data_IF_789416274517
#
_entry.id   IF_789416274517
#
_cell.length_a   1.000
_cell.length_b   1.000
_cell.length_c   1.000
_cell.angle_alpha   90.00
_cell.angle_beta   90.00
_cell.angle_gamma   90.00
#
_symmetry.space_group_name_H-M   'P 1'
#
loop_
_entity.id
_entity.type
_entity.pdbx_description
1 polymer ?
#
# COMPACT_ATOMS: atom_id res chain seq x y z
N UNK A 1 -2.91 -14.02 18.81
CA UNK A 1 -1.47 -13.98 18.30
C UNK A 1 -1.22 -15.52 17.88
N UNK A 2 -0.62 -15.61 16.53
CA UNK A 2 -0.54 -16.77 16.26
C UNK A 2 0.95 -17.52 16.68
N UNK A 3 0.71 -19.17 17.30
CA UNK A 3 1.62 -19.45 18.01
C UNK A 3 3.25 -19.58 17.00
N UNK A 4 3.29 -19.10 16.15
CA UNK A 4 4.80 -19.28 15.12
C UNK A 4 4.35 -17.42 14.20
N UNK A 5 5.04 -16.69 14.26
CA UNK A 5 5.43 -15.19 13.81
C UNK A 5 6.31 -15.64 13.02
N UNK A 6 6.01 -15.18 11.35
CA UNK A 6 7.12 -15.81 10.75
C UNK A 6 6.78 -14.60 9.45
N UNK A 7 8.22 -14.06 9.00
CA UNK A 7 8.39 -13.13 7.65
C UNK A 7 7.48 -13.30 6.59
N UNK A 8 7.47 -14.65 6.28
CA UNK A 8 7.11 -15.18 5.19
C UNK A 8 5.67 -15.41 5.06
N UNK A 9 4.95 -15.80 5.85
CA UNK A 9 3.57 -15.31 6.50
C UNK A 9 3.16 -13.80 6.15
N UNK A 10 3.87 -12.80 7.27
CA UNK A 10 3.64 -11.62 7.17
C UNK A 10 3.71 -11.06 5.33
N UNK A 11 4.47 -11.00 4.96
CA UNK A 11 4.50 -10.54 3.07
C UNK A 11 4.01 -11.34 2.30
N UNK A 12 3.14 -13.30 2.46
CA UNK A 12 2.42 -13.54 2.11
C UNK A 12 1.11 -13.02 2.34
N UNK A 13 0.10 -12.62 3.22
CA UNK A 13 -0.66 -11.66 3.95
C UNK A 13 -0.41 -10.33 2.74
N UNK A 14 0.25 -9.57 3.22
CA UNK A 14 0.62 -8.65 2.45
C UNK A 14 0.18 -8.87 1.22
N UNK A 15 0.67 -9.28 0.22
CA UNK A 15 0.23 -9.43 -0.70
C UNK A 15 -0.95 -10.07 -1.25
N UNK A 16 -1.52 -10.98 -0.60
CA UNK A 16 -3.31 -11.44 -0.43
C UNK A 16 -3.81 -10.54 -0.09
N UNK A 17 -3.84 -8.96 0.77
CA UNK A 17 -4.26 -7.70 0.71
C UNK A 17 -3.74 -6.90 -0.54
N UNK A 18 -2.88 -7.00 -0.25
CA UNK A 18 -2.45 -6.08 -1.77
C UNK A 18 -3.20 -6.70 -3.26
N UNK A 19 -3.71 -7.72 -3.33
CA UNK A 19 -4.11 -8.38 -4.60
C UNK A 19 -5.55 -8.07 -4.19
N UNK A 20 -5.83 -8.27 -3.32
CA UNK A 20 -7.42 -7.74 -3.17
C UNK A 20 -7.83 -6.19 -3.31
N UNK A 21 -6.73 -5.24 -2.99
CA UNK A 21 -7.05 -3.91 -3.42
C UNK A 21 -6.61 -3.91 -4.96
N UNK A 22 -5.84 -4.70 -5.52
CA UNK A 22 -5.40 -4.27 -6.45
C UNK A 22 -6.55 -4.66 -7.60
N UNK A 23 -7.15 -6.38 -7.68
CA UNK A 23 -8.20 -6.92 -8.24
C UNK A 23 -9.78 -5.75 -8.06
N UNK A 24 -9.81 -4.95 -6.99
CA UNK A 24 -10.91 -4.10 -6.84
C UNK A 24 -10.55 -2.91 -7.32
N UNK A 25 -9.66 -2.18 -7.54
CA UNK A 25 -9.20 -1.44 -8.24
C UNK A 25 -9.26 -1.60 -10.12
N UNK A 26 -9.07 -2.88 -10.61
CA UNK A 26 -9.13 -2.93 -11.58
C UNK A 26 -10.22 -3.23 -12.06
N UNK A 27 -11.32 -3.46 -11.22
CA UNK A 27 -12.83 -3.61 -11.59
C UNK A 27 -13.29 -2.57 -11.52
N UNK A 28 -13.34 -1.41 -10.75
CA UNK A 28 -14.08 -0.46 -10.28
C UNK A 28 -13.09 1.16 -11.01
N UNK A 29 -12.02 1.11 -11.38
CA UNK A 29 -11.42 2.10 -12.17
C UNK A 29 -11.94 2.46 -13.25
N UNK A 30 -12.20 1.14 -14.44
CA UNK A 30 -12.48 1.49 -15.36
C UNK A 30 -14.39 1.73 -15.78
N UNK A 31 -14.87 1.23 -14.16
CA UNK A 31 -16.46 2.38 -13.88
C UNK A 31 -16.63 3.46 -14.39
N UNK A 32 -15.47 4.34 -13.39
CA UNK A 32 -15.25 5.22 -12.93
C UNK A 32 -14.21 6.33 -13.99
N UNK A 33 -13.75 5.29 -14.65
CA UNK A 33 -12.76 6.24 -16.04
C UNK A 33 -12.36 4.91 -16.80
N UNK A 34 -13.58 4.97 -17.60
CA UNK A 34 -13.34 4.11 -19.17
C UNK A 34 -12.57 3.96 -19.92
N UNK A 35 -11.55 5.47 -19.87
CA UNK A 35 -10.66 6.01 -21.08
C UNK A 35 -9.22 5.44 -20.54
N UNK A 36 -9.36 4.73 -19.29
CA UNK A 36 -8.15 4.31 -18.61
C UNK A 36 -7.64 3.40 -19.34
N UNK A 37 -6.33 3.12 -19.56
CA UNK A 37 -5.73 2.12 -20.55
C UNK A 37 -5.00 1.28 -19.91
N UNK A 38 -5.48 -0.41 -20.26
CA UNK A 38 -5.60 -1.46 -19.79
C UNK A 38 -4.21 -1.93 -19.45
N UNK A 39 -3.05 -1.36 -19.53
CA UNK A 39 -1.79 -1.39 -18.81
C UNK A 39 -1.49 -0.68 -17.90
N UNK A 40 -1.95 0.67 -17.88
CA UNK A 40 -2.24 1.40 -16.30
C UNK A 40 -3.11 0.10 -15.19
N UNK A 41 -3.87 -1.03 -15.71
CA UNK A 41 -5.16 -1.27 -14.96
C UNK A 41 -3.95 -2.38 -13.82
N UNK A 42 -3.05 -3.80 -15.09
CA UNK A 42 -2.60 -3.75 -15.10
C UNK A 42 -1.46 -3.60 -14.04
N UNK A 43 -0.69 -2.42 -14.59
CA UNK A 43 0.18 -1.54 -13.63
C UNK A 43 -0.18 -1.53 -12.13
N UNK A 44 -1.27 -1.21 -11.89
CA UNK A 44 -2.14 -0.65 -10.62
C UNK A 44 -2.14 -1.99 -9.91
N UNK A 45 -2.85 -3.47 -10.37
CA UNK A 45 -2.45 -4.66 -9.88
C UNK A 45 -1.87 -5.13 -8.90
N UNK A 46 -0.37 -5.40 -9.83
CA UNK A 46 0.68 -6.00 -9.69
C UNK A 46 1.27 -4.78 -8.94
N UNK A 47 1.55 -3.17 -9.17
CA UNK A 47 1.83 -1.91 -7.70
C UNK A 47 1.52 -2.74 -6.53
N UNK A 48 -0.24 -2.40 -6.13
CA UNK A 48 -0.61 -3.39 -5.31
C UNK A 48 -0.36 -4.78 -4.52
N UNK A 49 0.13 -5.23 -4.75
CA UNK A 49 0.52 -7.12 -4.87
C UNK A 49 2.08 -6.86 -4.24
N UNK A 50 3.07 -5.44 -5.00
CA UNK A 50 4.10 -5.57 -4.53
C UNK A 50 4.17 -4.04 -3.74
N UNK A 51 3.66 -3.32 -3.36
CA UNK A 51 2.80 -2.46 -1.96
C UNK A 51 3.05 -3.53 -0.82
N UNK A 52 2.17 -4.61 -0.66
CA UNK A 52 1.70 -5.52 0.39
C UNK A 52 2.70 -5.94 0.41
N UNK A 53 3.55 -6.62 0.03
CA UNK A 53 4.73 -7.17 -0.07
C UNK A 53 5.99 -6.60 0.69
N UNK A 54 6.16 -5.05 0.11
CA UNK A 54 6.58 -4.33 0.94
C UNK A 54 6.58 -3.64 2.30
N UNK A 55 5.14 -3.58 2.44
CA UNK A 55 4.52 -3.06 3.87
C UNK A 55 4.58 -4.31 5.02
N UNK A 56 4.22 -5.40 4.48
CA UNK A 56 4.59 -6.72 5.31
C UNK A 56 5.91 -7.14 5.66
N UNK A 57 7.04 -6.72 4.70
CA UNK A 57 8.06 -6.61 5.15
C UNK A 57 8.73 -5.33 5.94
N UNK A 58 8.31 -4.20 5.68
CA UNK A 58 8.83 -3.36 6.38
C UNK A 58 8.53 -3.45 7.67
N UNK A 59 7.34 -3.86 8.43
CA UNK A 59 6.26 -3.87 9.60
C UNK A 59 6.93 -4.36 10.46
N UNK A 60 7.88 -5.09 10.44
CA UNK A 60 8.91 -6.01 10.92
C UNK A 60 9.70 -5.20 12.00
N UNK A 61 10.15 -4.14 11.19
CA UNK A 61 10.73 -2.83 11.41
C UNK A 61 10.42 -2.19 13.24
N UNK A 62 10.82 -2.82 14.52
CA UNK A 62 10.25 -2.22 15.33
C UNK A 62 11.04 -1.06 16.18
N UNK A 63 12.14 -0.76 15.84
CA UNK A 63 13.44 -0.18 16.37
C UNK A 63 13.89 0.83 15.21
N UNK A 64 13.97 2.21 15.26
CA UNK A 64 15.02 2.91 14.19
C UNK A 64 16.43 3.20 14.14
N UNK A 65 17.45 2.41 13.74
CA UNK A 65 18.67 2.24 14.32
C UNK A 65 19.68 3.67 14.26
N UNK A 66 19.00 5.00 13.42
CA UNK A 66 19.58 6.65 13.63
C UNK A 66 18.79 7.45 14.76
N UNK A 67 17.72 7.05 14.93
CA UNK A 67 16.85 8.14 15.87
C UNK A 67 16.76 7.06 16.97
N UNK A 68 16.61 6.05 17.25
CA UNK A 68 16.95 5.30 18.52
C UNK A 68 15.31 5.35 19.48
N UNK A 69 14.29 5.28 18.58
CA UNK A 69 12.99 5.29 18.93
C UNK A 69 12.22 4.24 18.11
N UNK A 70 11.48 4.22 19.42
CA UNK A 70 10.59 2.42 18.75
C UNK A 70 9.72 3.29 17.94
N UNK A 71 9.80 2.01 16.79
CA UNK A 71 8.47 2.03 15.88
C UNK A 71 7.02 1.15 15.55
N UNK A 72 6.41 1.57 16.41
CA UNK A 72 4.79 0.71 16.43
C UNK A 72 4.47 0.20 14.74
N UNK A 73 4.52 -0.95 14.90
CA UNK A 73 4.20 -1.10 13.02
C UNK A 73 2.88 -0.37 12.64
N UNK A 74 2.09 0.25 13.19
CA UNK A 74 1.05 0.92 12.32
C UNK A 74 1.79 1.74 12.06
N UNK A 75 2.80 3.14 12.46
CA UNK A 75 3.34 4.25 11.85
C UNK A 75 3.92 3.36 10.58
N UNK A 76 5.25 2.69 11.11
CA UNK A 76 6.05 2.02 10.10
C UNK A 76 4.64 1.85 8.70
N UNK A 77 4.35 0.80 8.78
CA UNK A 77 3.35 0.25 7.92
C UNK A 77 2.56 1.68 6.69
N UNK A 78 2.44 2.39 7.77
CA UNK A 78 1.67 3.83 7.48
C UNK A 78 2.46 4.69 6.41
N UNK A 79 3.54 4.60 7.07
CA UNK A 79 4.48 5.68 6.66
C UNK A 79 5.22 5.40 4.98
N UNK A 80 5.41 3.95 4.99
CA UNK A 80 5.84 3.52 3.58
C UNK A 80 4.94 3.18 3.25
N UNK A 81 3.61 3.21 3.30
CA UNK A 81 2.08 3.36 1.89
C UNK A 81 2.35 4.22 1.49
N UNK A 82 2.70 5.47 2.63
CA UNK A 82 2.35 6.85 2.07
C UNK A 82 3.71 7.29 1.27
N UNK A 83 4.65 6.97 1.74
CA UNK A 83 6.19 6.77 0.44
C UNK A 83 5.79 5.78 -0.80
N UNK A 84 5.37 5.03 -0.58
CA UNK A 84 5.41 3.77 -1.99
C UNK A 84 4.30 5.00 -2.84
N UNK A 85 3.58 5.10 -2.47
CA UNK A 85 2.26 5.70 -3.57
C UNK A 85 2.68 7.08 -4.04
N UNK A 86 3.14 7.38 -2.86
CA UNK A 86 4.10 9.21 -3.18
C UNK A 86 5.12 8.85 -4.16
N UNK A 87 6.27 7.71 -4.28
CA UNK A 87 6.82 7.95 -5.26
C UNK A 87 5.81 7.39 -6.97
N UNK A 88 5.19 6.24 -6.69
CA UNK A 88 4.18 5.86 -7.93
C UNK A 88 3.17 7.32 -8.39
N UNK A 89 2.77 8.28 -7.21
CA UNK A 89 2.52 9.12 -8.04
C UNK A 89 3.39 10.42 -9.00
N UNK A 90 4.45 10.14 -8.64
CA UNK A 90 5.84 11.10 -9.54
C UNK A 90 5.70 10.14 -10.90
N UNK A 91 6.06 9.08 -10.61
CA UNK A 91 6.05 7.92 -12.04
C UNK A 91 5.46 8.15 -12.74
N UNK A 92 3.90 8.16 -12.31
CA UNK A 92 2.85 8.18 -13.08
C UNK A 92 1.79 9.02 -13.12
N UNK A 93 2.41 10.21 -12.73
CA UNK A 93 1.65 11.51 -12.86
C UNK A 93 0.37 11.87 -13.04
N UNK A 94 0.59 11.95 -14.60
CA UNK A 94 -0.03 12.11 -15.68
C UNK A 94 -1.73 11.01 -15.83
N UNK A 95 -1.27 10.00 -15.77
CA UNK A 95 -2.30 8.56 -15.30
C UNK A 95 -2.76 9.29 -14.11
N UNK A 96 -2.35 9.38 -13.56
CA UNK A 96 -3.22 9.58 -12.02
C UNK A 96 -4.02 11.03 -12.04
N UNK A 97 -3.33 12.11 -12.59
CA UNK A 97 -3.92 13.07 -12.58
C UNK A 97 -5.14 12.65 -13.51
N UNK A 98 -5.42 12.25 -14.38
CA UNK A 98 -5.94 12.04 -15.61
C UNK A 98 -7.57 11.17 -14.95
N UNK A 99 -7.35 9.88 -14.18
CA UNK A 99 -7.79 9.27 -13.22
C UNK A 99 -9.30 10.60 -11.90
N UNK A 100 -7.96 10.92 -11.30
CA UNK A 100 -8.56 11.69 -10.46
C UNK A 100 -9.46 12.82 -11.13
N UNK A 101 -9.18 13.31 -12.46
CA UNK A 101 -9.85 14.21 -12.88
C UNK A 101 -11.23 13.68 -13.74
N UNK A 102 -11.37 12.61 -13.60
CA UNK A 102 -12.21 11.49 -14.53
C UNK A 102 -12.86 11.16 -13.08
N UNK A 103 -12.68 10.94 -12.29
CA UNK A 103 -13.18 10.36 -10.86
C UNK A 103 -14.05 11.75 -10.06
N UNK A 104 -13.06 12.58 -10.01
CA UNK A 104 -13.87 13.63 -8.86
C UNK A 104 -14.53 15.00 -9.99
N UNK A 105 -13.74 15.15 -11.18
CA UNK A 105 -14.44 16.32 -12.08
C UNK A 105 -13.69 17.83 -12.32
N UNK A 106 -13.77 18.11 -13.13
CA UNK A 106 -12.67 19.33 -13.43
C UNK A 106 -13.06 20.40 -12.41
N UNK A 107 -11.74 20.88 -11.43
CA UNK A 107 -11.84 21.92 -10.61
C UNK A 107 -12.24 20.95 -9.34
N UNK A 108 -12.46 19.66 -9.15
CA UNK A 108 -12.90 19.59 -8.03
C UNK A 108 -11.77 19.60 -6.63
N UNK A 109 -11.97 19.54 -5.55
CA UNK A 109 -11.22 19.67 -4.72
C UNK A 109 -10.11 18.44 -4.12
N UNK A 110 -10.73 17.26 -4.83
CA UNK A 110 -9.96 16.40 -4.86
C UNK A 110 -9.20 15.31 -6.31
N UNK A 111 -9.41 16.86 -7.04
CA UNK A 111 -8.50 16.17 -8.49
C UNK A 111 -7.07 16.05 -8.76
N UNK A 112 -6.47 16.80 -7.36
CA UNK A 112 -4.89 16.71 -6.94
C UNK A 112 -4.33 15.25 -7.16
N UNK A 113 -3.30 14.67 -7.74
CA UNK A 113 -2.59 13.41 -7.85
C UNK A 113 -2.17 12.85 -6.11
N UNK A 114 -1.93 14.03 -5.67
CA UNK A 114 -1.58 13.59 -4.37
C UNK A 114 -2.40 13.22 -3.30
N UNK A 115 -3.33 13.22 -3.58
CA UNK A 115 -4.58 12.46 -2.95
C UNK A 115 -4.39 11.54 -3.25
N UNK A 116 -3.57 10.68 -3.61
CA UNK A 116 -2.96 9.29 -3.60
C UNK A 116 -2.39 9.12 -2.96
N UNK A 117 -1.38 10.00 -2.41
CA UNK A 117 -0.27 9.38 -1.19
C UNK A 117 -1.56 8.98 0.25
N UNK A 118 -2.63 9.99 0.36
CA UNK A 118 -3.19 9.70 1.29
C UNK A 118 -3.80 8.20 1.45
N UNK A 119 -4.13 7.75 -0.11
CA UNK A 119 -4.69 6.22 -0.11
C UNK A 119 -3.91 5.85 0.34
N UNK A 120 -2.61 5.84 -0.09
CA UNK A 120 -1.29 5.13 0.46
C UNK A 120 -1.12 4.86 1.98
N UNK A 121 -1.13 5.89 2.56
CA UNK A 121 -1.45 5.98 4.11
C UNK A 121 -2.30 4.92 4.33
N UNK A 122 -3.45 5.09 4.14
CA UNK A 122 -4.91 4.15 4.37
C UNK A 122 -4.22 2.70 4.02
N UNK A 123 -4.29 2.60 2.69
CA UNK A 123 -3.80 0.82 2.50
C UNK A 123 -2.56 0.61 3.09
N UNK A 124 -1.67 1.56 3.77
CA UNK A 124 -0.55 0.87 4.47
C UNK A 124 -0.91 0.47 5.91
N UNK A 125 -1.93 0.72 6.33
CA UNK A 125 -2.14 1.28 7.79
C UNK A 125 -3.35 -0.26 8.18
N UNK A 126 -4.21 -0.45 6.58
CA UNK A 126 -4.64 -1.79 7.01
C UNK A 126 -3.61 -2.64 6.47
N UNK A 127 -3.56 -2.90 5.57
CA UNK A 127 -1.77 -3.72 5.29
C UNK A 127 -1.24 -4.41 6.29
N UNK A 128 -0.44 -3.41 7.23
CA UNK A 128 0.10 -3.23 7.85
C UNK A 128 -0.60 -4.03 9.06
N UNK A 129 -2.00 -3.63 9.62
CA UNK A 129 -2.89 -4.58 10.50
C UNK A 129 -2.79 -5.87 10.71
N UNK A 130 -2.84 -6.19 9.09
CA UNK A 130 -3.74 -7.36 8.76
C UNK A 130 -1.90 -8.53 8.85
N UNK A 131 -1.09 -8.05 8.44
CA UNK A 131 -0.22 -8.70 8.49
C UNK A 131 0.63 -8.99 9.68
N UNK A 132 0.63 -8.11 10.86
CA UNK A 132 0.75 -8.30 12.21
C UNK A 132 -0.33 -8.95 12.77
N UNK A 133 -1.62 -9.07 12.61
CA UNK A 133 -2.52 -9.98 13.48
C UNK A 133 -2.03 -11.07 12.91
N UNK A 134 -1.48 -11.59 11.34
CA UNK A 134 -1.46 -13.20 11.22
C UNK A 134 0.18 -13.61 11.16
N UNK A 135 1.03 -12.44 11.00
CA UNK A 135 2.17 -12.98 11.35
C UNK A 135 3.12 -12.45 11.93
N UNK A 136 3.10 -11.90 12.88
CA UNK A 136 3.09 -11.09 14.40
C UNK A 136 4.39 -10.16 14.14
N UNK A 137 4.42 -9.53 15.10
CA UNK A 137 6.05 -8.04 14.79
C UNK A 137 6.96 -8.52 15.75
N UNK A 138 7.71 -7.39 15.67
CA UNK A 138 9.42 -7.52 16.14
C UNK A 138 10.16 -8.31 15.59
N UNK A 139 11.63 -8.12 16.35
CA UNK A 139 12.69 -9.30 15.73
C UNK A 139 12.13 -10.57 16.05
N UNK A 140 11.15 -10.91 17.08
CA UNK A 140 10.35 -12.60 17.04
C UNK A 140 10.12 -12.94 15.41
N UNK A 141 10.23 -11.95 14.80
CA UNK A 141 9.18 -12.33 13.48
C UNK A 141 10.18 -12.50 12.39
N UNK A 142 11.42 -11.65 12.59
CA UNK A 142 13.05 -11.96 11.30
C UNK A 142 13.46 -13.33 11.64
N UNK A 143 13.46 -13.73 12.49
CA UNK A 143 14.32 -15.44 12.75
C UNK A 143 13.58 -16.08 13.27
N UNK A 144 12.64 -17.46 12.82
CA UNK A 144 12.92 -18.81 12.98
C UNK A 144 13.13 -18.83 11.75
#
# INVERSE_FOLDING_TARGET
MISNPSLVTRTAVGKLIGLAFGVLCFWIVPWLAPETRLLFLWGLLLWYITFGAIIGLAGVFDYHPVLKIAMPWWLTATIMGGWMNLVFTFVAYDQIQALMVAIFGLGGALQSPFWFVADGLIAGWIIGYFATKFGGYGPSTAGR
#
